data_IF_059880324525
#
_entry.id   IF_059880324525
#
_cell.length_a   1.000
_cell.length_b   1.000
_cell.length_c   1.000
_cell.angle_alpha   90.00
_cell.angle_beta   90.00
_cell.angle_gamma   90.00
#
_symmetry.space_group_name_H-M   'P 1'
#
loop_
_entity.id
_entity.type
_entity.pdbx_description
1 polymer ?
#
# COMPACT_ATOMS: atom_id res chain seq x y z
N UNK A 1 1.25 -18.37 -11.33
CA UNK A 1 2.61 -17.33 -11.55
C UNK A 1 3.15 -17.46 -10.42
N UNK A 2 4.65 -17.59 -10.67
CA UNK A 2 5.85 -16.93 -9.55
C UNK A 2 5.49 -15.78 -8.78
N UNK A 3 5.31 -15.83 -7.80
CA UNK A 3 5.02 -14.36 -6.87
C UNK A 3 5.61 -13.12 -7.29
N UNK A 4 7.49 -13.37 -7.62
CA UNK A 4 8.35 -12.62 -8.13
C UNK A 4 8.23 -12.20 -9.81
N UNK A 5 7.58 -13.15 -10.39
CA UNK A 5 7.20 -12.65 -12.01
C UNK A 5 6.13 -11.73 -12.02
N UNK A 6 5.25 -12.01 -10.90
CA UNK A 6 4.31 -11.34 -11.27
C UNK A 6 4.43 -9.50 -10.51
N UNK A 7 5.55 -9.64 -9.50
CA UNK A 7 5.69 -8.41 -8.62
C UNK A 7 6.31 -7.45 -9.91
N UNK A 8 7.26 -8.42 -10.78
CA UNK A 8 8.01 -7.49 -11.51
C UNK A 8 7.01 -6.92 -12.68
N UNK A 9 5.79 -8.03 -13.32
CA UNK A 9 5.26 -7.49 -14.28
C UNK A 9 4.52 -6.80 -13.78
N UNK A 10 3.92 -6.51 -12.80
CA UNK A 10 3.53 -4.97 -12.16
C UNK A 10 4.13 -3.65 -12.52
N UNK A 11 5.03 -3.67 -11.59
CA UNK A 11 5.88 -2.59 -11.89
C UNK A 11 6.46 -2.07 -13.38
N UNK A 12 6.66 -3.46 -13.86
CA UNK A 12 6.53 -3.28 -15.48
C UNK A 12 5.24 -2.38 -16.63
N UNK A 13 4.27 -2.14 -15.45
CA UNK A 13 3.28 -1.26 -16.15
C UNK A 13 2.44 -2.75 -16.89
N UNK A 14 2.66 -4.30 -16.67
CA UNK A 14 2.23 -5.17 -18.08
C UNK A 14 1.00 -5.35 -17.75
N UNK A 15 0.18 -4.75 -16.46
CA UNK A 15 -1.17 -5.11 -15.78
C UNK A 15 -1.87 -3.91 -16.24
N UNK A 16 -3.42 -4.80 -16.48
CA UNK A 16 -4.34 -3.46 -16.49
C UNK A 16 -4.81 -3.02 -14.98
N UNK A 17 -5.75 -1.86 -14.71
CA UNK A 17 -6.19 -1.68 -13.84
C UNK A 17 -7.21 -2.73 -12.61
N UNK A 18 -7.54 -3.52 -13.81
CA UNK A 18 -8.32 -4.85 -12.56
C UNK A 18 -7.44 -5.79 -12.26
N UNK A 19 -6.81 -6.04 -13.22
CA UNK A 19 -5.67 -6.92 -12.56
C UNK A 19 -4.63 -6.49 -11.52
N UNK A 20 -4.29 -5.43 -11.37
CA UNK A 20 -4.07 -4.44 -9.87
C UNK A 20 -4.48 -4.72 -8.88
N UNK A 21 -5.80 -4.18 -9.26
CA UNK A 21 -6.64 -4.61 -8.03
C UNK A 21 -6.76 -5.58 -7.31
N UNK A 22 -7.13 -7.24 -8.07
CA UNK A 22 -6.65 -8.53 -7.88
C UNK A 22 -5.61 -8.72 -7.14
N UNK A 23 -4.37 -7.74 -7.63
CA UNK A 23 -2.73 -8.26 -6.75
C UNK A 23 -3.45 -7.84 -5.36
N UNK A 24 -3.74 -6.97 -5.22
CA UNK A 24 -3.97 -6.63 -3.60
C UNK A 24 -4.76 -8.04 -2.50
N UNK A 25 -5.26 -8.97 -3.16
CA UNK A 25 -5.88 -10.10 -2.78
C UNK A 25 -4.64 -11.39 -2.31
N UNK A 26 -3.59 -11.11 -3.49
CA UNK A 26 -2.28 -11.73 -2.79
C UNK A 26 -1.14 -11.77 -1.70
N UNK A 27 -1.47 -12.61 -0.80
CA UNK A 27 -0.18 -12.65 0.59
C UNK A 27 0.82 -12.38 0.01
N UNK A 28 1.75 -11.73 -0.42
CA UNK A 28 2.82 -11.82 -0.59
C UNK A 28 3.66 -10.24 -0.71
N UNK A 29 4.21 -9.43 0.36
CA UNK A 29 4.93 -8.22 0.30
C UNK A 29 4.81 -7.72 -0.96
N UNK A 30 5.77 -8.81 -1.78
CA UNK A 30 6.39 -7.81 -3.04
C UNK A 30 5.38 -7.29 -4.18
N UNK A 31 4.04 -8.60 -4.15
CA UNK A 31 3.35 -8.55 -4.76
C UNK A 31 2.60 -7.28 -4.32
N UNK A 32 2.35 -7.30 -3.30
CA UNK A 32 1.29 -6.33 -2.64
C UNK A 32 2.03 -4.72 -2.62
N UNK A 33 2.74 -4.65 -2.26
CA UNK A 33 4.09 -3.15 -2.57
C UNK A 33 4.08 -2.86 -3.97
N UNK A 34 4.00 -3.58 -5.07
CA UNK A 34 4.49 -2.89 -6.60
C UNK A 34 2.56 -3.41 -6.85
N UNK A 35 1.70 -3.51 -6.66
CA UNK A 35 0.28 -3.15 -6.98
C UNK A 35 0.06 -2.24 -6.24
N UNK A 36 0.45 -1.61 -4.40
CA UNK A 36 -0.08 -0.33 -4.66
C UNK A 36 0.72 0.84 -4.69
N UNK A 37 2.49 0.49 -5.27
CA UNK A 37 2.71 1.75 -6.29
C UNK A 37 1.88 1.62 -7.46
N UNK A 38 1.40 0.99 -8.11
CA UNK A 38 0.63 1.09 -9.24
C UNK A 38 -1.01 1.98 -9.03
N UNK A 39 -1.24 1.36 -7.93
CA UNK A 39 -2.56 2.09 -7.14
C UNK A 39 -2.14 3.40 -7.37
N UNK A 40 -1.50 3.91 -6.76
CA UNK A 40 -1.13 5.29 -6.64
C UNK A 40 -0.44 6.13 -7.68
N UNK A 41 0.67 5.76 -8.35
CA UNK A 41 0.96 6.22 -9.63
C UNK A 41 -0.17 6.14 -10.86
N UNK A 42 -1.71 5.57 -10.91
CA UNK A 42 -2.46 5.64 -11.46
C UNK A 42 -3.68 6.28 -10.94
N UNK A 43 -3.39 6.66 -9.57
CA UNK A 43 -4.24 7.11 -9.17
C UNK A 43 -5.81 6.57 -8.87
N UNK A 44 -5.98 5.03 -8.83
CA UNK A 44 -6.86 4.19 -9.05
C UNK A 44 -7.61 4.78 -7.49
N UNK A 45 -8.50 4.99 -7.23
CA UNK A 45 -9.47 4.96 -6.32
C UNK A 45 -10.55 4.72 -6.86
N UNK A 46 -11.10 3.57 -5.53
CA UNK A 46 -12.54 2.94 -5.68
C UNK A 46 -12.76 2.17 -3.92
N UNK A 47 -14.19 2.11 -3.39
CA UNK A 47 -14.18 1.27 -2.25
C UNK A 47 -13.40 -0.01 -2.17
N UNK A 48 -13.18 -0.32 -3.02
CA UNK A 48 -12.85 -2.15 -2.96
C UNK A 48 -11.10 -1.68 -2.84
N UNK A 49 -10.15 -1.12 -3.38
CA UNK A 49 -9.02 -0.21 -3.36
C UNK A 49 -8.91 0.21 -1.63
N UNK A 50 -9.92 1.25 -1.43
CA UNK A 50 -10.06 1.30 0.27
C UNK A 50 -9.75 0.48 1.10
N UNK A 51 -11.29 -0.09 1.16
CA UNK A 51 -11.01 -1.57 1.72
C UNK A 51 -9.90 -2.70 1.98
N UNK A 52 -9.07 -2.55 0.84
CA UNK A 52 -8.01 -3.36 0.99
C UNK A 52 -7.03 -2.93 1.26
N UNK A 53 -6.55 -2.11 1.19
CA UNK A 53 -5.53 -0.78 1.73
C UNK A 53 -5.95 -0.88 3.44
N UNK A 54 -7.23 -0.62 3.81
CA UNK A 54 -7.51 -0.83 5.31
C UNK A 54 -6.85 -2.06 5.62
N UNK A 55 -7.06 -3.54 5.44
CA UNK A 55 -7.12 -4.46 5.72
C UNK A 55 -5.52 -4.87 5.60
N UNK A 56 -4.95 -4.01 4.64
CA UNK A 56 -3.42 -4.75 4.79
C UNK A 56 -2.50 -3.83 5.82
N UNK A 57 -3.25 -2.73 5.84
CA UNK A 57 -2.52 -1.59 7.22
C UNK A 57 -2.64 -2.40 8.43
N UNK A 58 -3.02 -3.53 8.39
CA UNK A 58 -2.68 -4.61 10.02
C UNK A 58 -1.72 -4.75 9.86
N UNK A 59 -0.74 -5.30 8.36
CA UNK A 59 0.12 -5.72 8.56
C UNK A 59 2.10 -5.21 8.43
N UNK A 60 1.58 -4.64 9.82
CA UNK A 60 3.18 -3.44 11.06
C UNK A 60 4.12 -4.25 11.01
N UNK A 61 4.05 -6.30 11.54
CA UNK A 61 4.79 -6.66 12.58
C UNK A 61 6.22 -6.72 11.26
N UNK A 62 7.27 -6.33 11.69
CA UNK A 62 8.35 -6.27 11.00
C UNK A 62 9.08 -7.90 10.82
N UNK A 63 9.07 -8.64 11.78
CA UNK A 63 9.34 -9.41 11.90
C UNK A 63 8.62 -11.09 10.39
N UNK A 64 7.64 -10.08 10.22
CA UNK A 64 6.84 -11.21 9.46
C UNK A 64 6.45 -9.86 7.69
N UNK A 65 6.12 -9.15 8.07
CA UNK A 65 5.80 -8.22 7.02
C UNK A 65 6.66 -6.79 6.45
N UNK A 66 8.23 -7.44 6.80
CA UNK A 66 9.14 -6.39 6.29
C UNK A 66 9.17 -6.07 4.73
N UNK A 67 9.42 -5.23 4.23
CA UNK A 67 10.14 -4.56 2.59
C UNK A 67 11.25 -4.18 2.89
N UNK A 68 11.59 -2.98 3.00
CA UNK A 68 12.89 -2.27 3.34
C UNK A 68 13.00 -1.85 4.47
N UNK A 69 13.94 -2.15 5.38
CA UNK A 69 14.41 -1.81 6.68
C UNK A 69 13.39 -2.44 7.73
N UNK A 70 12.82 -1.35 8.32
CA UNK A 70 11.90 -1.42 9.32
C UNK A 70 10.35 -1.30 8.58
N UNK A 71 10.26 -1.37 7.35
CA UNK A 71 8.93 -0.57 6.68
C UNK A 71 8.45 -1.83 6.28
N UNK A 72 7.17 -1.75 6.71
CA UNK A 72 6.19 -2.69 6.39
C UNK A 72 5.40 -2.82 5.00
N UNK A 73 4.65 -3.75 4.81
CA UNK A 73 2.98 -3.60 4.07
C UNK A 73 2.53 -2.94 4.59
N UNK A 74 2.02 -2.75 5.80
CA UNK A 74 0.93 -2.03 6.58
C UNK A 74 0.87 -0.44 6.39
N UNK A 75 2.64 -0.42 6.77
CA UNK A 75 3.02 1.13 6.39
C UNK A 75 3.03 1.85 5.05
N UNK A 76 3.23 0.77 3.57
CA UNK A 76 2.84 1.17 2.63
C UNK A 76 1.64 1.43 2.10
N UNK A 77 0.61 0.42 2.79
CA UNK A 77 -0.67 0.49 2.43
C UNK A 77 -1.86 1.99 3.63
N UNK A 78 -0.88 2.00 4.46
CA UNK A 78 -1.84 3.67 5.14
C UNK A 78 -1.18 4.80 4.35
N UNK A 79 0.05 4.89 4.51
CA UNK A 79 0.83 5.93 3.05
C UNK A 79 0.10 5.80 2.07
N UNK A 80 -0.37 5.24 1.18
CA UNK A 80 -1.10 4.95 -0.24
C UNK A 80 -2.58 5.63 0.15
N UNK A 81 -3.24 5.13 1.33
CA UNK A 81 -4.55 6.16 1.63
C UNK A 81 -4.64 7.69 1.88
N UNK A 82 -3.10 8.11 2.72
CA UNK A 82 -2.58 9.22 2.26
C UNK A 82 -2.54 9.93 0.72
N UNK A 83 -2.18 9.22 -0.10
CA UNK A 83 -1.04 9.87 -0.94
C UNK A 83 -2.42 9.87 -2.12
N UNK A 84 -3.36 8.93 -2.24
CA UNK A 84 -4.62 9.10 -3.12
C UNK A 84 -5.34 9.87 -2.84
N UNK A 85 -5.71 11.03 -1.90
CA UNK A 85 -5.90 11.56 -1.78
C UNK A 85 -7.26 12.27 -2.23
N UNK A 86 -8.14 11.19 -2.07
CA UNK A 86 -9.72 11.27 -2.12
C UNK A 86 -10.51 11.78 -0.33
N UNK A 87 -11.36 12.12 -0.43
CA UNK A 87 -12.13 12.46 1.25
C UNK A 87 -11.39 10.96 1.42
N UNK A 88 -12.53 10.30 0.90
CA UNK A 88 -12.54 8.93 1.77
C UNK A 88 -11.20 8.24 2.33
N UNK A 89 -10.64 8.50 1.76
CA UNK A 89 -9.15 7.65 1.56
C UNK A 89 -8.32 8.52 2.97
N UNK A 90 -8.71 9.92 2.41
CA UNK A 90 -8.22 10.96 3.77
C UNK A 90 -8.83 10.17 5.17
N UNK A 91 -10.40 10.55 4.92
CA UNK A 91 -10.62 9.76 6.20
C UNK A 91 -10.17 8.41 6.82
N UNK A 92 -10.07 7.90 6.34
CA UNK A 92 -9.37 6.01 6.40
C UNK A 92 -7.82 6.18 6.59
N UNK A 93 -7.39 7.37 5.82
CA UNK A 93 -5.83 7.77 6.71
C UNK A 93 -5.51 8.01 8.08
N UNK A 94 -6.48 9.27 8.34
CA UNK A 94 -6.71 10.29 9.58
C UNK A 94 -6.60 9.28 10.92
N UNK A 95 -7.87 7.95 10.31
CA UNK A 95 -8.87 6.84 11.43
C UNK A 95 -7.26 6.37 11.92
N UNK A 96 -6.41 5.64 10.71
CA UNK A 96 -5.61 4.57 11.36
C UNK A 96 -3.92 5.44 11.20
N UNK A 97 -4.00 6.90 11.07
CA UNK A 97 -3.04 7.28 11.99
C UNK A 97 -2.98 7.42 13.44
N UNK A 98 -4.38 8.02 13.70
CA UNK A 98 -4.29 7.80 15.27
C UNK A 98 -4.21 7.00 16.03
N UNK A 99 -4.65 5.61 15.55
CA UNK A 99 -4.33 4.57 16.19
C UNK A 99 -2.69 4.36 16.33
N UNK A 100 -1.61 4.64 15.44
CA UNK A 100 -0.25 4.40 15.29
C UNK A 100 0.02 4.87 16.79
N UNK A 101 1.26 4.23 17.38
CA UNK A 101 2.52 5.20 18.04
C UNK A 101 3.19 5.81 16.99
N UNK A 102 3.90 6.87 17.83
CA UNK A 102 4.99 7.93 16.83
C UNK A 102 6.24 7.03 16.16
N UNK A 103 6.30 5.85 16.37
CA UNK A 103 7.27 5.74 15.61
C UNK A 103 6.59 5.10 14.10
N UNK A 104 5.57 4.25 14.18
CA UNK A 104 5.06 3.67 12.73
C UNK A 104 4.26 4.94 12.20
N UNK A 105 4.01 6.37 13.03
CA UNK A 105 3.53 7.50 12.29
C UNK A 105 4.64 8.55 11.78
N UNK A 106 6.15 7.76 11.94
CA UNK A 106 6.85 8.79 11.36
C UNK A 106 7.73 7.90 10.23
N UNK A 107 7.31 6.51 10.19
CA UNK A 107 7.51 5.88 8.99
C UNK A 107 6.48 5.87 7.72
N UNK A 108 5.51 6.23 8.25
CA UNK A 108 4.14 6.48 7.33
C UNK A 108 4.53 7.87 6.55
N UNK A 109 4.48 8.65 7.51
CA UNK A 109 4.80 10.02 6.92
C UNK A 109 6.10 10.53 5.92
N UNK A 110 6.97 9.46 6.11
CA UNK A 110 8.29 9.74 4.89
C UNK A 110 7.89 8.75 4.20
N UNK A 111 7.00 7.84 4.05
CA UNK A 111 6.62 6.88 3.00
C UNK A 111 5.80 8.04 2.09
N UNK A 112 4.83 8.25 2.83
CA UNK A 112 3.80 9.39 1.69
C UNK A 112 4.46 10.87 1.32
N UNK A 113 5.26 10.99 2.03
CA UNK A 113 6.76 11.81 1.23
C UNK A 113 7.07 11.50 0.12
N UNK A 114 7.75 10.27 0.25
CA UNK A 114 8.32 9.58 -0.72
C UNK A 114 7.49 9.08 -2.12
N UNK A 115 6.22 8.29 -1.93
CA UNK A 115 5.27 8.72 -2.88
C UNK A 115 4.78 9.78 -3.61
N UNK A 116 5.20 11.11 -3.25
CA UNK A 116 4.61 12.53 -4.05
C UNK A 116 5.98 12.82 -4.90
N UNK A 117 7.08 12.45 -4.28
CA UNK A 117 7.73 12.96 -5.28
C UNK A 117 8.23 12.09 -6.88
#
# INVERSE_FOLDING_TARGET
MKPLSLSREIREGKLNDLEIIKCLDIHHNQVLVSAIDQIVNRKLCNEKIISRLVEISEFRDPKVNKLFGIDTIGHYSIAALGTINTPESKLKYEELMTDLDEWDKEIVIRIVNNMNN
#
